data_IF_349990862898
#
_entry.id   IF_349990862898
#
_cell.length_a   1.000
_cell.length_b   1.000
_cell.length_c   1.000
_cell.angle_alpha   90.00
_cell.angle_beta   90.00
_cell.angle_gamma   90.00
#
_symmetry.space_group_name_H-M   'P 1'
#
loop_
_entity.id
_entity.type
_entity.pdbx_description
1 polymer ?
#
# COMPACT_ATOMS: atom_id res chain seq x y z
N UNK A 1 4.21 2.09 23.25
CA UNK A 1 5.60 1.67 22.80
C UNK A 1 5.42 0.30 21.89
N UNK A 2 7.04 0.51 21.04
CA UNK A 2 7.07 -0.43 20.10
C UNK A 2 8.43 -1.19 20.32
N UNK A 3 7.89 -2.53 20.45
CA UNK A 3 9.00 -3.66 20.68
C UNK A 3 10.03 -4.03 20.01
N UNK A 4 10.17 -3.59 18.83
CA UNK A 4 11.42 -4.09 17.72
C UNK A 4 12.33 -2.84 17.78
N UNK A 5 13.53 -3.25 16.70
CA UNK A 5 14.38 -2.24 16.37
C UNK A 5 14.01 -1.96 14.77
N UNK A 6 13.11 -3.17 14.32
CA UNK A 6 13.12 -2.51 12.68
C UNK A 6 11.75 -2.40 13.01
N UNK A 7 11.47 -1.30 12.58
CA UNK A 7 9.93 -0.43 12.00
C UNK A 7 9.18 -0.04 10.75
N UNK A 8 8.04 -0.25 10.42
CA UNK A 8 8.32 0.57 9.33
C UNK A 8 7.41 1.98 9.94
N UNK A 9 7.37 2.87 9.08
CA UNK A 9 7.30 3.74 9.05
C UNK A 9 6.34 4.55 7.61
N UNK A 10 6.16 5.13 8.03
CA UNK A 10 4.46 5.58 7.34
C UNK A 10 4.33 7.03 7.48
N UNK A 11 4.28 7.95 6.28
CA UNK A 11 4.15 9.31 6.45
C UNK A 11 2.82 9.94 5.20
N UNK A 12 2.15 10.29 5.96
CA UNK A 12 0.93 10.85 4.72
C UNK A 12 0.65 12.38 4.99
N UNK A 13 1.19 13.44 3.83
CA UNK A 13 0.88 14.79 3.66
C UNK A 13 0.44 15.01 2.88
N UNK A 14 -0.64 15.58 3.38
CA UNK A 14 -2.12 16.64 2.60
C UNK A 14 -1.84 17.84 2.83
N UNK A 15 -1.55 18.66 1.36
CA UNK A 15 -1.19 20.19 1.92
C UNK A 15 -1.53 20.92 0.53
N UNK A 16 -1.67 21.91 0.29
CA UNK A 16 -1.97 22.80 -0.56
C UNK A 16 -0.46 23.94 -0.67
N UNK A 17 -0.13 24.80 -1.73
CA UNK A 17 0.56 25.67 -2.59
C UNK A 17 0.14 26.41 -2.61
N UNK A 18 0.47 27.93 -2.11
CA UNK A 18 0.11 29.22 -2.58
C UNK A 18 0.82 30.10 -3.02
N UNK A 19 0.63 30.50 -4.28
CA UNK A 19 2.22 32.00 -4.69
C UNK A 19 2.41 32.67 -4.41
N UNK A 20 3.03 33.42 -3.53
CA UNK A 20 2.95 34.66 -2.80
C UNK A 20 3.65 35.37 -4.21
N UNK A 21 4.84 35.10 -4.41
CA UNK A 21 5.18 35.62 -5.94
C UNK A 21 6.08 35.18 -6.95
N UNK A 22 6.95 35.59 -7.99
CA UNK A 22 8.31 35.04 -8.56
C UNK A 22 9.07 33.26 -7.93
N UNK A 23 9.11 34.33 -6.81
CA UNK A 23 10.43 33.40 -6.00
C UNK A 23 9.67 32.49 -4.90
N UNK A 24 8.76 32.72 -4.55
CA UNK A 24 8.17 32.26 -2.64
C UNK A 24 6.96 31.85 -3.45
N UNK A 25 6.24 30.52 -2.61
CA UNK A 25 5.48 29.81 -2.19
C UNK A 25 5.55 29.56 -0.74
N UNK A 26 3.93 30.44 -0.27
CA UNK A 26 3.67 29.26 0.66
C UNK A 26 3.20 28.44 0.76
N UNK A 27 4.13 27.04 1.51
CA UNK A 27 3.23 25.88 1.70
C UNK A 27 2.90 25.16 2.67
N UNK A 28 1.43 24.84 2.66
CA UNK A 28 1.12 24.57 4.07
C UNK A 28 -0.24 23.82 4.25
N UNK A 29 -0.30 22.36 4.90
CA UNK A 29 -0.69 20.98 5.03
C UNK A 29 -0.69 20.33 6.38
N UNK A 30 -1.44 19.48 6.22
CA UNK A 30 -1.68 18.43 7.45
C UNK A 30 -0.69 17.41 7.20
N UNK A 31 -0.10 16.98 8.30
CA UNK A 31 0.53 15.83 8.16
C UNK A 31 0.23 14.44 9.11
N UNK A 32 0.78 13.14 8.51
CA UNK A 32 0.61 12.06 9.25
C UNK A 32 1.36 11.30 9.40
N UNK A 33 1.85 10.73 10.35
CA UNK A 33 3.56 9.68 10.89
C UNK A 33 2.49 8.50 11.68
N UNK A 34 2.85 7.54 10.70
CA UNK A 34 2.75 6.50 11.73
C UNK A 34 4.21 5.51 11.73
N UNK A 35 4.90 5.15 12.74
CA UNK A 35 5.52 4.45 13.09
C UNK A 35 5.18 2.51 13.88
N UNK A 36 4.91 1.59 13.24
CA UNK A 36 5.04 0.19 13.99
C UNK A 36 5.91 -1.11 13.32
N UNK A 37 5.87 -1.84 14.32
CA UNK A 37 6.41 -2.64 13.75
C UNK A 37 5.55 -4.18 12.92
N UNK A 38 4.61 -4.06 12.51
CA UNK A 38 3.18 -4.63 12.62
C UNK A 38 3.04 -6.00 12.75
N UNK A 39 3.50 -5.90 14.01
CA UNK A 39 3.05 -6.94 15.03
C UNK A 39 4.49 -8.21 15.43
N UNK A 40 5.22 -7.91 14.64
CA UNK A 40 5.81 -8.61 14.19
C UNK A 40 7.02 -8.95 15.95
N UNK A 41 6.69 -7.81 16.71
CA UNK A 41 7.33 -8.28 18.43
C UNK A 41 6.13 -7.32 18.45
N UNK A 42 5.73 -8.05 20.26
CA UNK A 42 4.96 -7.27 21.30
C UNK A 42 6.18 -6.37 21.88
N UNK A 43 5.41 -5.46 23.03
CA UNK A 43 4.10 -4.41 22.25
C UNK A 43 4.16 -4.03 21.11
N UNK A 44 3.22 -3.29 20.51
CA UNK A 44 3.02 -2.83 19.45
C UNK A 44 1.48 -2.14 19.21
N UNK A 45 1.91 -1.25 20.67
CA UNK A 45 1.23 0.07 20.27
C UNK A 45 1.14 0.78 18.87
N UNK A 46 2.04 1.13 18.08
CA UNK A 46 2.45 1.86 17.36
C UNK A 46 2.44 3.46 17.40
N UNK A 47 3.20 4.77 16.96
CA UNK A 47 2.75 5.94 17.21
C UNK A 47 2.29 6.62 16.09
N UNK A 48 1.21 7.12 16.29
CA UNK A 48 0.76 7.90 15.25
C UNK A 48 0.89 9.74 16.11
N UNK A 49 1.46 10.36 14.91
CA UNK A 49 1.18 11.91 15.00
C UNK A 49 0.54 12.67 13.90
N UNK A 50 0.01 13.50 14.68
CA UNK A 50 -0.97 14.43 13.23
C UNK A 50 -0.21 15.60 13.91
N UNK A 51 -0.15 17.06 13.05
CA UNK A 51 0.44 17.82 12.79
C UNK A 51 -0.10 19.01 11.60
N UNK A 52 -0.10 20.09 11.86
CA UNK A 52 -0.14 20.92 10.90
C UNK A 52 1.44 21.34 10.37
N UNK A 53 1.49 21.65 9.07
CA UNK A 53 2.84 22.17 8.29
C UNK A 53 2.96 23.23 7.64
N UNK A 54 3.81 23.93 7.65
CA UNK A 54 3.57 25.59 6.96
C UNK A 54 5.56 25.72 6.74
N UNK A 55 5.47 26.18 5.43
CA UNK A 55 6.78 26.36 4.86
C UNK A 55 6.96 27.13 3.99
N UNK A 56 8.00 27.83 3.50
CA UNK A 56 7.93 28.42 2.56
C UNK A 56 9.34 27.75 1.49
N UNK A 57 8.85 28.10 0.02
CA UNK A 57 9.56 27.81 -0.65
C UNK A 57 10.31 28.59 -1.80
N UNK A 58 11.60 28.54 -1.84
CA UNK A 58 12.25 29.71 -2.31
C UNK A 58 12.53 29.12 -3.59
N UNK A 59 12.27 29.72 -5.12
CA UNK A 59 12.82 29.32 -6.32
C UNK A 59 13.76 30.47 -6.99
N UNK A 60 14.86 29.77 -6.82
CA UNK A 60 16.11 29.99 -7.66
C UNK A 60 16.02 30.72 -9.13
N UNK A 61 16.89 31.38 -9.27
CA UNK A 61 17.16 31.26 -10.89
C UNK A 61 15.36 31.82 -11.86
N UNK A 62 14.71 32.79 -11.22
CA UNK A 62 13.34 32.89 -11.44
C UNK A 62 13.70 33.93 -13.03
N UNK A 63 14.64 34.75 -12.58
CA UNK A 63 14.98 35.62 -13.67
C UNK A 63 15.14 34.82 -15.23
N UNK A 64 15.91 33.75 -15.07
CA UNK A 64 15.95 32.73 -16.12
C UNK A 64 14.67 32.33 -17.16
N UNK A 65 13.39 32.18 -16.14
CA UNK A 65 12.21 32.12 -16.24
C UNK A 65 11.17 33.28 -17.01
N UNK A 66 11.83 34.26 -17.22
CA UNK A 66 11.55 35.38 -17.82
C UNK A 66 10.99 34.74 -19.56
N UNK A 67 10.38 33.97 -19.34
CA UNK A 67 10.15 33.29 -20.94
C UNK A 67 8.72 34.48 -21.13
N UNK A 68 8.38 35.42 -21.76
CA UNK A 68 6.85 36.10 -22.87
C UNK A 68 6.64 34.99 -22.96
N UNK A 69 5.52 34.96 -21.74
CA UNK A 69 4.52 34.43 -22.48
C UNK A 69 3.74 33.89 -23.70
N UNK A 70 3.84 35.65 -23.93
CA UNK A 70 3.30 35.54 -25.65
C UNK A 70 3.70 34.76 -26.91
N UNK A 71 5.15 34.09 -26.22
CA UNK A 71 6.19 33.77 -27.48
C UNK A 71 6.02 32.30 -27.54
N UNK A 72 5.05 31.14 -26.45
CA UNK A 72 5.33 30.05 -26.69
C UNK A 72 4.20 29.74 -27.56
N UNK A 73 4.91 28.95 -28.52
CA UNK A 73 3.91 28.65 -29.16
C UNK A 73 3.45 27.02 -28.72
N UNK A 74 1.61 27.24 -29.49
CA UNK A 74 0.83 26.31 -28.30
C UNK A 74 1.23 24.98 -28.29
N UNK A 75 2.51 24.13 -29.13
CA UNK A 75 3.03 23.29 -29.42
C UNK A 75 3.79 22.78 -28.63
N UNK A 76 4.48 24.20 -27.32
CA UNK A 76 5.11 23.65 -26.80
C UNK A 76 4.14 22.89 -25.35
N UNK A 77 3.03 22.77 -25.10
CA UNK A 77 1.87 22.12 -24.69
C UNK A 77 1.59 21.12 -24.65
N UNK A 78 1.83 20.57 -26.00
CA UNK A 78 1.61 19.06 -26.50
C UNK A 78 3.53 18.42 -26.02
N UNK A 79 4.32 19.23 -26.26
CA UNK A 79 5.90 18.75 -25.74
C UNK A 79 6.67 18.57 -24.61
N UNK A 80 5.14 18.73 -23.29
CA UNK A 80 5.25 18.35 -22.09
C UNK A 80 5.69 16.65 -22.80
N UNK A 81 7.08 16.25 -21.81
CA UNK A 81 6.92 14.52 -22.21
C UNK A 81 6.34 14.24 -21.66
N UNK A 82 5.05 14.04 -22.74
CA UNK A 82 4.28 12.31 -22.34
C UNK A 82 5.12 11.51 -21.94
N UNK A 83 5.11 11.39 -20.75
CA UNK A 83 6.16 10.02 -20.35
C UNK A 83 5.93 8.87 -21.42
N UNK A 84 7.14 8.63 -22.58
CA UNK A 84 6.67 7.96 -23.99
C UNK A 84 6.99 6.71 -22.99
N UNK A 85 6.86 5.98 -21.92
CA UNK A 85 6.69 5.23 -21.59
C UNK A 85 5.46 4.04 -21.37
N UNK A 86 4.41 4.88 -22.09
CA UNK A 86 3.57 4.43 -22.09
C UNK A 86 2.85 4.53 -23.71
N UNK A 87 3.84 3.79 -24.82
CA UNK A 87 3.25 3.30 -26.13
C UNK A 87 1.62 3.22 -26.38
N UNK A 88 0.75 5.24 -26.61
CA UNK A 88 -0.77 4.83 -26.77
C UNK A 88 -0.90 3.52 -27.86
N UNK A 89 -0.05 3.47 -28.35
CA UNK A 89 -0.58 2.48 -29.97
C UNK A 89 -0.93 0.82 -28.96
N UNK A 90 -0.53 0.64 -27.70
CA UNK A 90 -0.61 -0.55 -27.18
C UNK A 90 -1.86 -0.79 -26.47
N UNK A 91 -2.08 -1.53 -26.90
CA UNK A 91 -4.08 -1.32 -26.40
C UNK A 91 -3.74 -1.94 -24.72
N UNK A 92 -4.61 -0.81 -23.95
CA UNK A 92 -4.54 -1.51 -22.70
C UNK A 92 -5.48 -2.51 -22.55
N UNK A 93 -4.60 -3.50 -21.42
CA UNK A 93 -5.34 -4.69 -21.54
C UNK A 93 -6.11 -4.83 -20.48
N UNK A 94 -7.55 -5.31 -20.93
CA UNK A 94 -8.20 -4.42 -19.82
C UNK A 94 -8.45 -5.63 -18.67
N UNK A 95 -8.54 -6.72 -18.86
CA UNK A 95 -8.19 -7.91 -17.25
C UNK A 95 -7.03 -8.69 -17.31
N UNK A 96 -7.18 -8.75 -16.44
CA UNK A 96 -5.89 -10.30 -16.26
C UNK A 96 -5.70 -10.75 -14.60
N UNK A 97 -5.75 -12.06 -14.43
CA UNK A 97 -5.55 -12.92 -13.67
C UNK A 97 -4.52 -12.63 -12.71
N UNK A 98 -3.97 -12.08 -11.35
CA UNK A 98 -3.26 -12.48 -10.58
C UNK A 98 -3.14 -13.39 -9.45
N UNK A 99 -2.18 -13.81 -9.50
CA UNK A 99 -1.76 -15.02 -8.04
C UNK A 99 -0.77 -14.54 -7.29
N UNK A 100 -1.13 -14.75 -6.34
CA UNK A 100 -0.07 -14.11 -5.21
C UNK A 100 0.22 -15.25 -3.97
N UNK A 101 1.60 -15.50 -3.43
CA UNK A 101 1.93 -15.95 -2.33
C UNK A 101 2.76 -14.99 -1.38
N UNK A 102 2.49 -14.90 -0.06
CA UNK A 102 3.21 -14.05 0.69
C UNK A 102 3.59 -14.90 2.14
N UNK A 103 4.76 -14.42 2.77
CA UNK A 103 4.91 -15.00 4.29
C UNK A 103 5.16 -13.39 5.02
N UNK A 104 5.18 -13.50 5.96
CA UNK A 104 5.32 -12.32 7.00
C UNK A 104 5.77 -13.38 8.74
N UNK A 105 5.46 -12.52 9.52
CA UNK A 105 6.41 -12.80 10.75
C UNK A 105 5.75 -12.23 12.05
N UNK A 106 4.55 -12.75 12.71
CA UNK A 106 4.06 -11.78 13.81
C UNK A 106 4.52 -12.64 15.64
N UNK A 107 4.56 -11.95 16.53
CA UNK A 107 4.31 -12.27 17.43
C UNK A 107 3.13 -12.32 18.45
N UNK A 108 2.52 -13.38 19.21
CA UNK A 108 1.72 -13.41 20.12
C UNK A 108 1.41 -12.90 21.78
N UNK A 109 0.71 -12.33 22.21
CA UNK A 109 0.22 -11.90 23.12
C UNK A 109 0.83 -12.81 24.35
N UNK A 110 1.60 -13.74 24.53
CA UNK A 110 1.88 -14.87 25.53
C UNK A 110 3.65 -15.21 25.23
N UNK A 111 3.90 -14.51 23.98
CA UNK A 111 5.37 -14.27 23.97
C UNK A 111 6.23 -13.12 23.86
N UNK A 112 5.25 -11.92 24.36
CA UNK A 112 5.81 -10.70 24.89
C UNK A 112 6.90 -10.60 25.86
N UNK A 113 8.05 -10.02 25.28
CA UNK A 113 9.63 -10.01 25.80
C UNK A 113 10.24 -10.82 25.60
N UNK A 114 9.66 -12.40 25.15
CA UNK A 114 10.81 -13.33 24.49
C UNK A 114 11.00 -12.88 22.79
N UNK A 115 11.71 -13.64 21.97
CA UNK A 115 12.65 -13.65 21.15
C UNK A 115 11.43 -15.04 19.90
N UNK A 116 10.28 -14.94 20.64
CA UNK A 116 9.84 -16.33 19.74
C UNK A 116 8.89 -15.51 18.77
N UNK A 117 8.36 -15.98 17.76
CA UNK A 117 7.81 -15.44 16.49
C UNK A 117 7.30 -16.90 15.94
N UNK A 118 6.02 -16.53 14.95
CA UNK A 118 5.45 -17.39 14.35
C UNK A 118 5.39 -16.88 12.90
N UNK A 119 5.25 -18.23 12.06
CA UNK A 119 5.01 -17.14 10.49
C UNK A 119 3.82 -17.30 10.36
N UNK A 120 3.52 -16.46 9.56
CA UNK A 120 2.26 -16.55 9.14
C UNK A 120 2.48 -16.62 6.86
N UNK A 121 1.31 -16.80 6.58
CA UNK A 121 0.70 -16.74 5.29
C UNK A 121 -0.15 -15.97 4.32
N UNK A 122 -0.22 -15.68 2.90
CA UNK A 122 -1.35 -15.24 2.50
C UNK A 122 -0.95 -15.85 1.28
N UNK A 123 -2.39 -15.92 0.54
CA UNK A 123 -2.05 -16.14 -1.09
C UNK A 123 -3.36 -15.27 -1.24
N UNK A 124 -3.47 -15.12 -2.35
CA UNK A 124 -4.95 -14.84 -3.22
C UNK A 124 -4.89 -15.24 -4.86
N UNK A 125 -5.56 -15.44 -5.22
CA UNK A 125 -6.41 -15.01 -7.01
C UNK A 125 -7.11 -14.04 -7.28
N UNK A 126 -7.07 -13.23 -7.90
CA UNK A 126 -7.86 -11.87 -8.08
C UNK A 126 -7.70 -11.99 -9.50
N UNK A 127 -9.03 -11.43 -9.76
CA UNK A 127 -9.11 -10.74 -10.85
C UNK A 127 -9.14 -9.31 -10.84
N UNK A 128 -8.09 -8.40 -11.89
CA UNK A 128 -8.00 -7.19 -11.67
C UNK A 128 -8.68 -6.67 -13.01
N UNK A 129 -9.17 -5.82 -13.25
CA UNK A 129 -10.09 -4.81 -14.35
C UNK A 129 -9.40 -3.29 -14.53
N UNK A 130 -8.53 -3.37 -14.99
CA UNK A 130 -8.34 -1.56 -15.80
C UNK A 130 -8.98 -0.99 -16.48
N UNK A 131 -9.59 0.60 -15.60
CA UNK A 131 -10.25 1.10 -16.14
C UNK A 131 -9.42 2.29 -17.02
N UNK A 132 -7.52 2.63 -16.62
CA UNK A 132 -7.02 3.16 -17.57
C UNK A 132 -5.87 2.61 -17.01
N UNK A 133 -4.90 3.91 -17.75
CA UNK A 133 -3.11 3.63 -17.29
C UNK A 133 -3.04 3.76 -15.75
N UNK A 134 -4.25 4.45 -15.07
CA UNK A 134 -3.91 4.91 -13.79
C UNK A 134 -4.44 3.91 -13.16
N UNK A 135 -5.37 3.52 -13.07
CA UNK A 135 -6.66 2.96 -12.09
C UNK A 135 -6.77 1.13 -12.74
N UNK A 136 -7.69 0.77 -11.62
CA UNK A 136 -7.92 -0.33 -11.79
C UNK A 136 -8.86 -0.93 -10.52
N UNK A 137 -9.68 -1.98 -10.57
CA UNK A 137 -10.01 -2.81 -9.29
C UNK A 137 -10.08 -4.10 -9.20
N UNK A 138 -9.90 -4.28 -8.66
CA UNK A 138 -9.55 -5.64 -8.42
C UNK A 138 -10.55 -6.85 -7.44
N UNK A 139 -10.93 -7.84 -7.63
CA UNK A 139 -11.70 -8.69 -6.95
C UNK A 139 -11.18 -10.44 -6.78
N UNK A 140 -11.57 -10.98 -5.53
CA UNK A 140 -10.66 -12.33 -5.54
C UNK A 140 -10.92 -13.17 -4.10
N UNK A 141 -10.34 -14.53 -3.95
CA UNK A 141 -10.40 -14.82 -2.85
C UNK A 141 -9.00 -15.19 -2.30
N UNK A 142 -9.01 -14.98 -0.68
CA UNK A 142 -8.12 -14.94 -0.17
C UNK A 142 -7.73 -16.50 0.73
N UNK A 143 -6.45 -16.87 1.23
CA UNK A 143 -6.22 -18.02 2.26
C UNK A 143 -5.19 -17.24 2.80
N UNK A 144 -5.38 -17.37 4.15
CA UNK A 144 -4.42 -16.65 5.36
C UNK A 144 -4.37 -18.14 5.88
N UNK A 145 -2.89 -17.91 6.76
CA UNK A 145 -2.28 -18.50 7.50
C UNK A 145 -1.85 -18.26 9.02
N UNK A 146 -2.12 -18.70 9.47
CA UNK A 146 -1.47 -17.39 11.21
C UNK A 146 -1.24 -19.00 11.76
N UNK A 147 0.10 -18.70 12.16
CA UNK A 147 0.83 -19.80 12.98
C UNK A 147 1.18 -19.15 14.23
N UNK A 148 0.68 -18.03 14.97
CA UNK A 148 0.72 -17.26 16.08
C UNK A 148 -0.40 -17.60 17.14
N UNK A 149 -1.43 -18.38 16.39
CA UNK A 149 -2.92 -19.12 17.00
C UNK A 149 -2.39 -20.38 17.68
N UNK A 150 -1.62 -20.00 19.23
CA UNK A 150 -0.86 -21.16 19.82
C UNK A 150 -1.07 -20.81 20.65
N UNK A 151 -1.12 -21.99 22.00
CA UNK A 151 -1.55 -21.53 23.22
C UNK A 151 -2.95 -21.75 23.75
N UNK A 152 -3.45 -20.57 24.14
CA UNK A 152 -4.81 -20.42 24.79
C UNK A 152 -5.94 -20.04 23.30
N UNK A 153 -5.11 -20.44 22.19
CA UNK A 153 -6.01 -20.73 21.10
C UNK A 153 -5.98 -21.72 19.89
N UNK A 154 -5.27 -22.77 20.35
CA UNK A 154 -5.24 -23.70 19.83
C UNK A 154 -6.48 -24.59 19.45
N UNK A 155 -7.28 -24.08 20.10
CA UNK A 155 -8.97 -24.84 19.46
C UNK A 155 -9.20 -24.03 18.28
N UNK A 156 -8.72 -23.09 17.79
CA UNK A 156 -9.44 -22.57 16.40
C UNK A 156 -7.94 -22.96 15.44
N UNK A 157 -9.17 -22.87 14.29
CA UNK A 157 -8.13 -22.89 13.22
C UNK A 157 -6.99 -22.28 12.58
N UNK A 158 -6.00 -22.32 12.14
CA UNK A 158 -4.62 -21.42 11.96
C UNK A 158 -4.91 -21.20 10.21
N UNK A 159 -6.19 -21.80 9.85
CA UNK A 159 -6.56 -20.84 8.26
C UNK A 159 -8.03 -20.28 8.11
N UNK A 160 -7.76 -19.51 7.39
CA UNK A 160 -8.60 -18.42 7.13
C UNK A 160 -9.23 -18.36 5.74
N UNK A 161 -10.18 -17.75 5.30
CA UNK A 161 -10.47 -17.74 3.63
C UNK A 161 -11.04 -16.62 4.08
N UNK A 162 -11.15 -15.91 2.54
CA UNK A 162 -11.64 -14.29 2.67
C UNK A 162 -12.23 -14.06 0.85
N UNK A 163 -12.97 -13.55 1.21
CA UNK A 163 -13.44 -12.58 -0.36
C UNK A 163 -12.95 -10.69 -0.05
N UNK A 164 -12.08 -10.60 -1.24
CA UNK A 164 -11.50 -8.94 -1.36
C UNK A 164 -12.41 -8.68 -2.27
N UNK A 165 -12.79 -7.37 -2.09
CA UNK A 165 -12.63 -6.09 -3.60
C UNK A 165 -11.30 -5.13 -3.19
N UNK A 166 -10.69 -4.25 -4.23
CA UNK A 166 -9.66 -3.18 -4.12
C UNK A 166 -9.50 -2.48 -5.52
N UNK A 167 -8.59 -1.73 -5.55
CA UNK A 167 -8.48 -0.36 -6.23
C UNK A 167 -7.42 -0.37 -6.28
N UNK A 168 -6.34 -0.17 -7.18
CA UNK A 168 -5.08 0.03 -7.80
C UNK A 168 -5.04 1.38 -8.26
N UNK A 169 -3.69 2.11 -7.85
CA UNK A 169 -3.54 3.43 -8.26
C UNK A 169 -1.88 2.87 -8.65
N UNK A 170 -2.03 3.02 -10.19
CA UNK A 170 -1.11 2.78 -10.86
C UNK A 170 -0.44 3.69 -11.51
N UNK A 171 1.27 3.92 -11.32
CA UNK A 171 2.77 5.04 -11.95
C UNK A 171 3.26 4.18 -12.12
N UNK A 172 3.56 3.95 -13.02
CA UNK A 172 5.03 3.46 -13.73
C UNK A 172 5.15 1.92 -13.31
N UNK A 173 6.08 1.11 -13.18
CA UNK A 173 5.83 -0.60 -12.36
C UNK A 173 5.37 -0.13 -10.84
N UNK A 174 5.11 0.66 -10.37
CA UNK A 174 4.52 0.53 -9.08
C UNK A 174 2.80 0.82 -9.06
N UNK A 175 2.44 0.31 -8.29
CA UNK A 175 0.70 0.37 -7.75
C UNK A 175 1.09 0.58 -6.57
N UNK A 176 -0.10 1.32 -5.82
CA UNK A 176 -0.39 1.20 -4.84
C UNK A 176 -1.93 0.95 -4.38
N UNK A 177 -2.40 -0.23 -3.94
CA UNK A 177 -3.13 -0.98 -3.51
C UNK A 177 -3.64 -0.73 -2.35
N UNK A 178 -5.13 -1.13 -2.26
CA UNK A 178 -5.93 -0.80 -1.05
C UNK A 178 -6.99 -2.18 -1.38
N UNK A 179 -6.93 -2.84 -0.56
CA UNK A 179 -7.66 -4.21 -0.83
C UNK A 179 -8.98 -3.69 0.69
N UNK A 180 -10.15 -4.35 0.54
CA UNK A 180 -11.01 -4.73 1.63
C UNK A 180 -11.90 -5.67 1.69
N UNK A 181 -11.97 -6.43 2.28
CA UNK A 181 -12.27 -8.05 2.35
C UNK A 181 -13.05 -7.97 3.74
N UNK A 182 -13.40 -9.76 3.40
CA UNK A 182 -14.22 -9.89 4.74
C UNK A 182 -13.64 -11.66 4.66
N UNK A 183 -14.23 -12.17 5.86
CA UNK A 183 -13.82 -14.10 6.42
C UNK A 183 -14.92 -14.71 5.70
N UNK A 184 -15.63 -15.45 5.53
CA UNK A 184 -15.90 -16.58 5.02
C UNK A 184 -16.53 -17.77 6.34
N UNK A 185 -15.83 -17.75 7.42
CA UNK A 185 -16.01 -18.37 8.52
C UNK A 185 -16.34 -17.53 9.59
N UNK A 186 -16.96 -18.39 10.44
CA UNK A 186 -17.64 -17.75 11.91
C UNK A 186 -16.53 -17.47 13.23
N UNK A 187 -15.59 -18.50 12.90
CA UNK A 187 -14.59 -18.32 13.82
C UNK A 187 -13.40 -17.11 13.63
N UNK A 188 -13.13 -16.68 12.65
CA UNK A 188 -12.37 -15.89 11.81
C UNK A 188 -13.25 -14.82 11.97
N UNK A 189 -14.32 -14.16 12.15
CA UNK A 189 -15.12 -12.90 12.75
C UNK A 189 -14.71 -12.86 14.62
N UNK A 190 -15.09 -14.10 15.11
CA UNK A 190 -14.53 -13.76 16.92
C UNK A 190 -12.92 -13.34 17.38
N UNK A 191 -11.69 -14.00 15.80
CA UNK A 191 -10.44 -13.77 16.44
C UNK A 191 -9.92 -12.74 15.41
N UNK A 192 -10.52 -12.30 14.69
CA UNK A 192 -9.85 -11.43 13.49
C UNK A 192 -11.04 -10.13 13.32
N UNK A 193 -12.26 -10.04 13.79
CA UNK A 193 -13.10 -9.22 13.23
C UNK A 193 -13.72 -9.57 11.67
N UNK A 194 -15.01 -9.06 11.52
CA UNK A 194 -15.24 -9.46 10.02
C UNK A 194 -14.66 -8.85 8.91
N UNK A 195 -13.69 -7.62 9.53
CA UNK A 195 -12.94 -7.47 8.05
C UNK A 195 -11.70 -7.20 7.93
N UNK A 196 -11.21 -7.03 7.10
CA UNK A 196 -9.44 -6.88 7.15
C UNK A 196 -9.30 -5.59 6.19
N UNK A 197 -8.47 -4.75 6.09
CA UNK A 197 -8.22 -4.19 4.92
C UNK A 197 -6.48 -4.35 4.87
N UNK A 198 -6.21 -4.05 4.06
CA UNK A 198 -4.45 -4.61 2.84
C UNK A 198 -4.43 -3.09 1.81
N UNK A 199 -3.37 -2.18 2.64
CA UNK A 199 -2.85 -1.39 1.86
C UNK A 199 -1.76 -2.48 1.59
N UNK A 200 -1.36 -1.93 0.02
CA UNK A 200 0.36 -2.75 -0.49
C UNK A 200 0.62 -1.76 -1.54
N UNK A 201 1.97 -1.76 -1.44
CA UNK A 201 2.96 -1.51 -2.51
C UNK A 201 2.97 -2.89 -3.10
N UNK A 202 3.12 -2.50 -4.68
CA UNK A 202 3.35 -3.17 -5.57
C UNK A 202 4.10 -2.93 -6.78
N UNK A 203 5.04 -3.68 -7.18
CA UNK A 203 6.02 -3.70 -7.70
C UNK A 203 6.29 -4.37 -9.26
N UNK A 204 6.51 -4.45 -10.75
CA UNK A 204 5.95 -4.98 -11.67
C UNK A 204 7.48 -4.81 -12.15
N UNK A 205 7.85 -6.15 -11.43
CA UNK A 205 9.65 -6.84 -12.49
C UNK A 205 9.32 -7.24 -13.63
N UNK A 206 8.21 -7.48 -13.72
CA UNK A 206 7.98 -8.02 -15.86
C UNK A 206 6.77 -8.05 -16.12
N UNK A 207 6.48 -8.50 -17.14
CA UNK A 207 5.09 -8.30 -17.77
C UNK A 207 4.30 -9.78 -17.13
N UNK A 208 5.33 -10.64 -16.54
CA UNK A 208 4.54 -11.73 -15.94
C UNK A 208 4.38 -11.97 -14.51
N UNK A 209 5.52 -11.10 -13.79
CA UNK A 209 6.31 -11.14 -12.00
C UNK A 209 6.33 -9.74 -11.21
N UNK A 210 5.69 -10.12 -10.78
CA UNK A 210 5.55 -8.70 -9.46
C UNK A 210 5.91 -9.05 -8.09
N UNK A 211 6.53 -8.13 -7.08
CA UNK A 211 6.60 -8.26 -5.92
C UNK A 211 5.74 -7.34 -5.25
N UNK A 212 4.73 -7.59 -4.35
CA UNK A 212 3.95 -6.97 -3.35
C UNK A 212 4.75 -7.02 -1.68
N UNK A 213 4.71 -5.81 -0.87
CA UNK A 213 4.72 -5.30 0.25
C UNK A 213 3.28 -5.03 0.66
N UNK A 214 2.51 -5.37 1.69
CA UNK A 214 1.73 -5.01 2.08
C UNK A 214 1.74 -5.25 3.45
N UNK A 215 0.56 -4.50 4.29
CA UNK A 215 0.12 -4.80 5.48
C UNK A 215 -1.33 -5.20 5.46
N UNK A 216 -1.39 -6.65 6.49
CA UNK A 216 -3.08 -7.17 6.57
C UNK A 216 -3.18 -6.62 7.74
N UNK A 217 -4.19 -6.23 8.45
CA UNK A 217 -4.90 -5.69 9.27
C UNK A 217 -6.23 -6.31 9.60
N UNK A 218 -6.50 -6.37 10.71
CA UNK A 218 -8.10 -7.19 11.66
C UNK A 218 -8.38 -6.06 11.83
N UNK A 219 -10.06 -6.30 12.69
CA UNK A 219 -10.87 -5.35 13.08
C UNK A 219 -10.95 -3.97 12.49
N UNK A 220 -10.74 -4.18 11.27
CA UNK A 220 -10.50 -2.65 10.62
C UNK A 220 -9.47 -2.11 10.67
N UNK A 221 -8.49 -1.21 11.26
CA UNK A 221 -6.96 -1.09 10.91
C UNK A 221 -5.63 -0.76 12.16
N UNK A 222 -6.26 -2.20 13.17
CA UNK A 222 -5.19 -2.82 13.84
C UNK A 222 -4.20 -3.79 12.68
N UNK A 223 -3.07 -3.65 12.98
CA UNK A 223 -2.51 -4.32 12.21
C UNK A 223 -2.45 -6.43 12.88
N UNK A 224 -2.61 -6.64 11.61
CA UNK A 224 -2.27 -8.42 12.00
C UNK A 224 -1.04 -8.42 11.56
N UNK A 225 -0.23 -8.42 10.31
CA UNK A 225 1.11 -8.79 10.00
C UNK A 225 1.44 -8.09 8.85
N UNK A 226 2.62 -7.52 8.31
CA UNK A 226 3.04 -7.21 7.74
C UNK A 226 3.76 -8.71 6.01
N UNK A 227 3.24 -8.54 4.84
CA UNK A 227 3.37 -9.49 3.75
C UNK A 227 4.42 -8.88 3.23
N UNK A 228 5.46 -9.66 2.65
CA UNK A 228 6.23 -9.74 1.73
C UNK A 228 6.30 -11.01 0.93
N UNK A 229 5.81 -10.70 -0.70
CA UNK A 229 5.62 -11.85 -1.41
C UNK A 229 5.56 -11.39 -3.21
N UNK A 230 5.37 -12.65 -4.01
CA UNK A 230 5.57 -12.24 -5.17
C UNK A 230 4.63 -13.40 -5.90
N UNK A 231 4.09 -12.36 -6.74
CA UNK A 231 2.91 -13.30 -7.51
C UNK A 231 3.10 -13.22 -9.38
N UNK A 232 2.36 -13.68 -9.96
CA UNK A 232 2.27 -13.52 -11.39
C UNK A 232 1.08 -13.57 -11.74
N UNK A 233 1.10 -12.98 -13.65
CA UNK A 233 0.02 -12.98 -13.93
C UNK A 233 -0.48 -14.41 -15.32
N UNK A 234 -1.30 -14.49 -14.98
CA UNK A 234 -1.41 -15.87 -15.40
C UNK A 234 -2.11 -15.25 -17.50
N UNK A 235 -2.95 -14.52 -17.36
CA UNK A 235 -3.56 -14.46 -18.39
C UNK A 235 -3.51 -12.69 -18.65
N UNK A 236 -3.13 -12.25 -19.72
CA UNK A 236 -3.31 -11.13 -20.59
C UNK A 236 -4.12 -10.72 -21.73
#
# INVERSE_FOLDING_TARGET
AIGSRFNVYFNFNFGAKYRLNREIDLTYGLDFTHFSNGRSFRPNSGLNMWGPNVGFRYHFNTKQNKVDNSAFPEVILDSRPMLTLFNPASPIRKGEILVYAAGGIVQNDEDKGTNKQHGTFTSFVEYNYRLNMKSGFAAGVNWFYDGSLTGSYDAYSHHFYGVHAGYDFMFWNFSFRVQAGTYLHDEAFDMKGNFFFRPALKYDINKRFFAQLGLKTQAGFKADWVEYGLGVRLFN
#
